data_IF_623407706689
#
_entry.id   IF_623407706689
#
_cell.length_a   1.000
_cell.length_b   1.000
_cell.length_c   1.000
_cell.angle_alpha   90.00
_cell.angle_beta   90.00
_cell.angle_gamma   90.00
#
_symmetry.space_group_name_H-M   'P 1'
#
loop_
_entity.id
_entity.type
_entity.pdbx_description
1 polymer ?
#
# COMPACT_ATOMS: atom_id res chain seq x y z
N UNK A 1 7.89 -6.77 52.55
CA UNK A 1 7.61 -7.55 51.98
C UNK A 1 7.02 -7.42 50.39
N UNK A 2 7.95 -6.84 49.44
CA UNK A 2 7.28 -5.57 48.27
C UNK A 2 7.20 -6.59 46.69
N UNK A 3 5.89 -6.58 46.52
CA UNK A 3 5.75 -7.00 45.20
C UNK A 3 6.40 -6.20 43.82
N UNK A 4 7.61 -6.48 43.50
CA UNK A 4 7.90 -6.06 42.06
C UNK A 4 6.81 -6.42 40.67
N UNK A 5 5.90 -5.96 40.59
CA UNK A 5 5.29 -6.44 39.19
C UNK A 5 6.11 -5.65 38.04
N UNK A 6 6.43 -7.11 37.52
CA UNK A 6 6.80 -7.10 36.12
C UNK A 6 5.95 -6.51 35.41
N UNK A 7 6.00 -5.11 34.53
CA UNK A 7 5.50 -4.25 33.68
C UNK A 7 6.08 -5.10 32.19
N UNK A 8 5.10 -5.84 32.01
CA UNK A 8 5.04 -6.53 30.60
C UNK A 8 5.09 -5.23 29.11
N UNK A 9 6.23 -5.09 28.77
CA UNK A 9 5.76 -4.30 27.49
C UNK A 9 5.54 -5.06 26.49
N UNK A 10 3.85 -5.15 26.02
CA UNK A 10 3.23 -5.73 25.03
C UNK A 10 3.78 -4.97 24.19
N UNK A 11 4.65 -5.98 23.17
CA UNK A 11 5.22 -5.36 21.83
C UNK A 11 4.10 -4.16 20.98
N UNK A 12 4.62 -3.32 21.14
CA UNK A 12 3.76 -2.37 20.04
C UNK A 12 3.81 -3.35 18.56
N UNK A 13 2.72 -3.71 18.22
CA UNK A 13 2.44 -3.77 16.32
C UNK A 13 3.10 -2.89 16.06
N UNK A 14 3.54 -3.19 14.51
CA UNK A 14 3.78 -1.83 13.83
C UNK A 14 2.37 -1.77 13.30
N UNK A 15 1.71 -1.15 12.83
CA UNK A 15 0.40 -0.50 12.22
C UNK A 15 0.02 -0.73 10.81
N UNK A 16 -1.15 -1.36 10.54
CA UNK A 16 -0.53 -1.48 9.11
C UNK A 16 -1.26 -0.64 8.61
N UNK A 17 -1.14 1.04 8.88
CA UNK A 17 -2.20 1.87 8.33
C UNK A 17 -1.45 3.04 9.22
N UNK A 18 -1.13 4.52 8.53
CA UNK A 18 -0.94 5.45 8.96
C UNK A 18 -1.94 6.33 9.77
N UNK A 19 -2.82 6.64 9.55
CA UNK A 19 -4.24 8.27 10.56
C UNK A 19 -5.09 6.78 9.77
N UNK A 20 -6.16 6.86 10.84
CA UNK A 20 -7.27 6.08 10.71
C UNK A 20 -8.35 7.25 9.77
N UNK A 21 -8.14 8.63 9.79
CA UNK A 21 -8.75 9.60 8.90
C UNK A 21 -8.53 9.94 8.06
N UNK A 22 -7.16 10.07 7.39
CA UNK A 22 -6.27 9.65 6.12
C UNK A 22 -7.01 8.40 5.31
N UNK A 23 -6.90 7.52 6.21
CA UNK A 23 -7.48 5.90 5.60
C UNK A 23 -8.77 6.06 4.91
N UNK A 24 -9.71 6.63 5.68
CA UNK A 24 -11.51 7.19 5.21
C UNK A 24 -11.18 7.72 4.56
N UNK A 25 -11.16 8.95 4.44
CA UNK A 25 -10.87 9.95 3.19
C UNK A 25 -10.12 9.08 1.78
N UNK A 26 -9.31 8.18 2.08
CA UNK A 26 -8.09 7.81 0.52
C UNK A 26 -9.22 6.77 -0.04
N UNK A 27 -10.17 5.89 1.21
CA UNK A 27 -11.23 5.02 0.52
C UNK A 27 -12.35 5.66 -0.06
N UNK A 28 -12.79 6.96 0.66
CA UNK A 28 -13.69 7.75 0.09
C UNK A 28 -13.45 8.31 -1.32
N UNK A 29 -12.09 8.75 -1.64
CA UNK A 29 -11.10 9.18 -2.93
C UNK A 29 -11.38 8.42 -4.08
N UNK A 30 -11.36 6.80 -3.62
CA UNK A 30 -10.70 6.12 -4.46
C UNK A 30 -12.55 5.19 -4.86
N UNK A 31 -13.48 5.43 -4.01
CA UNK A 31 -14.62 4.60 -4.33
C UNK A 31 -15.16 5.30 -5.44
N UNK A 32 -15.64 7.24 -5.12
CA UNK A 32 -15.57 7.78 -6.10
C UNK A 32 -14.99 7.74 -7.04
N UNK A 33 -13.89 7.46 -7.55
CA UNK A 33 -13.02 7.50 -8.60
C UNK A 33 -13.70 6.49 -9.65
N UNK A 34 -13.86 5.61 -8.41
CA UNK A 34 -14.48 3.87 -9.32
C UNK A 34 -15.84 4.21 -9.37
N UNK A 35 -16.62 5.35 -9.56
CA UNK A 35 -17.94 5.64 -9.69
C UNK A 35 -19.16 4.68 -8.77
N UNK A 36 -18.33 4.01 -7.61
CA UNK A 36 -19.52 2.90 -6.96
C UNK A 36 -19.59 3.64 -5.68
N UNK A 37 -21.27 3.09 -5.49
CA UNK A 37 -22.23 3.52 -4.11
C UNK A 37 -21.13 2.41 -2.53
N UNK A 38 -21.05 2.92 -2.03
CA UNK A 38 -21.09 2.13 -0.71
C UNK A 38 -21.74 0.70 -0.28
N UNK A 39 -22.73 0.71 -1.00
CA UNK A 39 -23.37 -0.21 -1.34
C UNK A 39 -22.94 -1.42 -1.82
N UNK A 40 -22.45 -0.91 -3.26
CA UNK A 40 -21.89 -1.67 -4.23
C UNK A 40 -20.37 -2.12 -4.06
N UNK A 41 -19.64 -2.03 -3.08
CA UNK A 41 -18.11 -1.89 -2.40
C UNK A 41 -18.35 -2.70 -1.50
N UNK A 42 -19.79 -2.87 -0.81
CA UNK A 42 -19.89 -3.64 0.29
C UNK A 42 -19.99 -5.26 0.02
N UNK A 43 -19.26 -5.90 0.45
CA UNK A 43 -19.15 -7.34 0.84
C UNK A 43 -19.42 -8.43 1.75
N UNK A 44 -19.76 -9.61 2.32
CA UNK A 44 -19.52 -10.27 3.58
C UNK A 44 -18.70 -9.90 4.41
N UNK A 45 -18.66 -9.45 5.12
CA UNK A 45 -17.83 -9.00 6.47
C UNK A 45 -17.90 -7.55 6.42
N UNK A 46 -18.10 -6.48 5.33
CA UNK A 46 -17.90 -5.56 5.67
C UNK A 46 -19.18 -5.09 4.85
N UNK A 47 -20.21 -4.42 5.92
CA UNK A 47 -21.47 -3.92 4.99
C UNK A 47 -21.29 -2.46 4.64
N UNK A 48 -21.85 -2.04 3.81
CA UNK A 48 -22.44 -0.23 3.79
C UNK A 48 -22.12 0.39 4.38
N UNK A 49 -23.02 0.54 5.69
CA UNK A 49 -22.64 1.10 6.91
C UNK A 49 -21.36 0.91 7.73
N UNK A 50 -20.79 0.05 7.86
CA UNK A 50 -19.06 -0.39 7.77
C UNK A 50 -18.36 0.73 7.36
N UNK A 51 -18.48 0.69 6.07
CA UNK A 51 -17.72 0.93 4.91
C UNK A 51 -17.78 3.20 5.03
N UNK A 52 -19.16 3.38 5.53
CA UNK A 52 -19.12 4.63 5.61
C UNK A 52 -18.60 5.17 7.27
N UNK A 53 -18.67 4.16 8.30
CA UNK A 53 -18.14 4.08 9.28
C UNK A 53 -16.25 4.58 8.85
N UNK A 54 -15.76 3.92 8.15
CA UNK A 54 -13.94 3.83 7.84
C UNK A 54 -14.01 5.23 6.96
N UNK A 55 -14.88 5.14 5.92
CA UNK A 55 -14.71 6.55 5.52
C UNK A 55 -14.87 8.24 6.31
N UNK A 56 -15.50 7.65 7.58
CA UNK A 56 -15.23 9.13 8.29
C UNK A 56 -14.12 9.25 9.42
N UNK A 57 -13.19 7.58 9.46
CA UNK A 57 -12.24 7.73 10.12
C UNK A 57 -12.41 7.10 11.47
N UNK A 58 -13.99 6.77 11.49
CA UNK A 58 -14.48 6.35 13.19
C UNK A 58 -14.32 4.77 13.48
N UNK A 59 -13.70 4.04 12.12
CA UNK A 59 -13.42 2.81 12.42
C UNK A 59 -11.89 2.42 11.31
N UNK A 60 -11.38 1.60 11.95
CA UNK A 60 -10.01 1.06 11.01
C UNK A 60 -10.73 -0.49 10.25
N UNK A 61 -10.52 -0.27 9.55
CA UNK A 61 -10.55 -1.80 8.61
C UNK A 61 -9.16 -2.83 9.42
N UNK A 62 -9.75 -4.28 9.64
CA UNK A 62 -8.69 -5.24 9.92
C UNK A 62 -8.01 -5.18 8.34
N UNK A 63 -6.68 -5.57 8.18
CA UNK A 63 -5.52 -5.93 7.12
C UNK A 63 -6.46 -6.72 5.96
N UNK A 64 -7.16 -7.38 6.46
CA UNK A 64 -8.02 -8.45 5.45
C UNK A 64 -8.86 -7.67 4.60
N UNK A 65 -9.87 -7.17 5.68
CA UNK A 65 -10.85 -5.97 4.62
C UNK A 65 -9.79 -4.74 3.98
N UNK A 66 -9.04 -4.27 4.31
CA UNK A 66 -8.41 -3.29 3.78
C UNK A 66 -7.95 -3.72 2.23
N UNK A 67 -7.59 -5.20 2.20
CA UNK A 67 -6.72 -5.94 0.83
C UNK A 67 -8.00 -6.35 0.12
N UNK A 68 -9.28 -6.55 1.01
CA UNK A 68 -10.43 -6.81 0.10
C UNK A 68 -10.81 -5.17 -0.64
N UNK A 69 -11.19 -4.24 0.31
CA UNK A 69 -11.58 -3.29 -0.55
C UNK A 69 -10.68 -2.26 -1.65
N UNK A 70 -9.13 -2.73 -1.21
CA UNK A 70 -8.19 -2.32 -2.33
C UNK A 70 -8.34 -2.86 -3.63
N UNK A 71 -8.57 -4.46 -3.64
CA UNK A 71 -8.98 -4.79 -4.84
C UNK A 71 -9.87 -4.77 -5.61
N UNK A 72 -10.91 -4.31 -4.72
CA UNK A 72 -12.80 -4.29 -5.64
C UNK A 72 -12.47 -2.46 -6.29
N UNK A 73 -11.75 -1.51 -5.79
CA UNK A 73 -11.69 -0.43 -5.87
C UNK A 73 -10.34 -0.62 -7.17
N UNK A 74 -9.25 -1.61 -7.24
CA UNK A 74 -8.62 -1.78 -8.37
C UNK A 74 -7.08 -0.99 -7.72
N UNK A 75 -7.11 -0.52 -6.79
CA UNK A 75 -6.15 -0.07 -5.77
C UNK A 75 -5.14 -0.74 -5.51
N UNK A 76 -3.76 -0.59 -4.70
CA UNK A 76 -3.10 -1.26 -4.24
C UNK A 76 -3.43 -0.72 -1.70
N UNK A 77 -3.09 -1.59 -1.65
CA UNK A 77 -3.87 -1.63 0.15
C UNK A 77 -2.63 -0.50 0.83
N UNK A 78 -1.29 -0.38 0.30
CA UNK A 78 -0.50 0.61 0.68
C UNK A 78 -0.42 1.52 0.30
N UNK A 79 -1.80 1.90 -0.85
CA UNK A 79 -2.29 3.10 -1.30
C UNK A 79 -3.23 3.70 0.06
N UNK A 80 -4.40 2.98 -0.23
CA UNK A 80 -5.27 2.62 1.31
C UNK A 80 -4.58 3.46 2.75
N UNK A 81 -3.78 2.56 2.98
CA UNK A 81 -3.00 2.55 4.30
C UNK A 81 -2.62 3.61 4.79
N UNK A 82 -1.68 4.09 3.64
CA UNK A 82 -0.52 4.95 3.73
C UNK A 82 -0.60 6.20 2.46
N UNK A 83 -1.60 6.42 1.69
CA UNK A 83 -1.39 6.97 0.63
C UNK A 83 -0.42 6.97 -0.39
N UNK A 84 0.24 6.18 -0.36
CA UNK A 84 1.69 5.91 -1.48
C UNK A 84 1.72 4.55 -1.20
N UNK A 85 2.08 4.14 -2.56
CA UNK A 85 2.95 2.57 -3.67
C UNK A 85 3.93 2.65 -2.74
N UNK A 86 4.84 1.53 -1.63
CA UNK A 86 6.16 1.07 -1.85
C UNK A 86 6.54 1.05 -3.46
N UNK A 87 8.02 1.67 -3.39
CA UNK A 87 8.58 1.73 -5.10
C UNK A 87 9.09 0.12 -4.70
N UNK A 88 8.96 -0.56 -5.49
CA UNK A 88 9.53 -1.94 -5.66
C UNK A 88 10.95 -1.40 -5.25
N UNK A 89 11.39 -2.25 -4.53
CA UNK A 89 13.01 -2.30 -3.75
C UNK A 89 13.96 -2.49 -5.18
N UNK A 90 13.65 -3.92 -5.77
CA UNK A 90 14.11 -4.15 -7.18
C UNK A 90 14.31 -2.98 -7.98
N UNK A 91 13.23 -2.58 -8.70
CA UNK A 91 13.09 -1.17 -9.46
C UNK A 91 13.76 -0.34 -8.55
N UNK A 92 13.62 0.09 -7.49
CA UNK A 92 14.62 1.21 -7.06
C UNK A 92 16.31 1.21 -7.17
N UNK A 93 16.48 -0.47 -6.80
CA UNK A 93 17.78 -0.27 -7.25
C UNK A 93 18.19 -0.66 -8.27
N UNK A 94 17.56 -0.93 -9.28
CA UNK A 94 17.83 -0.57 -10.48
C UNK A 94 17.59 0.98 -11.11
N UNK A 95 16.78 1.70 -10.87
CA UNK A 95 16.92 2.99 -11.16
C UNK A 95 18.34 3.49 -10.63
N UNK A 96 18.64 3.31 -9.83
CA UNK A 96 20.60 3.57 -9.21
C UNK A 96 21.26 3.03 -10.59
N UNK A 97 20.91 1.78 -10.23
CA UNK A 97 21.97 1.30 -11.53
C UNK A 97 22.51 1.90 -12.79
N UNK A 98 21.23 2.71 -13.55
CA UNK A 98 20.75 3.62 -14.42
C UNK A 98 22.07 4.65 -14.15
N UNK A 99 21.21 5.52 -13.24
CA UNK A 99 21.89 6.64 -12.96
C UNK A 99 23.83 6.73 -12.58
N UNK A 100 23.95 5.41 -12.34
CA UNK A 100 25.42 5.15 -12.28
C UNK A 100 25.99 5.11 -13.80
N UNK A 101 25.49 4.10 -13.90
CA UNK A 101 25.70 3.95 -15.63
C UNK A 101 25.97 5.18 -16.51
N UNK A 102 24.81 6.18 -16.55
CA UNK A 102 25.33 7.43 -17.29
C UNK A 102 25.64 8.16 -17.17
N UNK A 103 26.16 8.10 -15.63
CA UNK A 103 27.29 8.89 -15.22
C UNK A 103 28.70 8.12 -15.99
N UNK A 104 28.69 7.15 -15.94
CA UNK A 104 30.47 6.31 -16.47
C UNK A 104 30.37 6.73 -17.85
N UNK A 105 29.24 6.81 -18.81
CA UNK A 105 29.44 7.70 -20.09
C UNK A 105 29.85 5.85 -21.01
N UNK A 106 29.53 4.90 -20.47
CA UNK A 106 29.64 3.70 -21.31
C UNK A 106 28.54 3.47 -21.79
N UNK A 107 28.24 3.37 -23.12
CA UNK A 107 26.79 3.12 -23.59
C UNK A 107 26.50 1.45 -23.64
N UNK A 108 27.55 0.88 -23.54
CA UNK A 108 27.01 -0.47 -22.91
C UNK A 108 26.58 -0.74 -21.72
N UNK A 109 27.49 -0.17 -20.66
CA UNK A 109 26.95 -0.25 -19.61
C UNK A 109 24.93 0.14 -19.30
N UNK A 110 25.02 1.45 -19.46
CA UNK A 110 23.99 1.98 -19.68
C UNK A 110 22.71 1.35 -20.35
N UNK A 111 22.96 0.60 -21.78
CA UNK A 111 22.56 -0.39 -22.48
C UNK A 111 21.93 -1.65 -21.30
N UNK A 112 22.92 -2.21 -21.02
CA UNK A 112 22.08 -3.01 -19.64
C UNK A 112 21.81 -2.99 -19.15
N UNK A 113 21.98 -1.35 -17.83
CA UNK A 113 21.29 -0.98 -16.99
C UNK A 113 19.47 -0.70 -17.59
N UNK A 114 19.40 -0.21 -18.36
CA UNK A 114 17.95 0.13 -18.97
C UNK A 114 17.27 -1.08 -18.80
N UNK A 115 17.90 -1.78 -19.68
CA UNK A 115 17.21 -3.64 -20.15
C UNK A 115 16.84 -4.41 -18.82
N UNK A 116 18.04 -4.16 -17.58
CA UNK A 116 17.58 -4.77 -16.09
C UNK A 116 16.65 -3.80 -15.78
N UNK A 117 16.38 -2.64 -15.68
CA UNK A 117 14.95 -1.90 -15.43
C UNK A 117 13.95 -1.85 -15.57
N UNK A 118 13.82 -2.18 -17.00
CA UNK A 118 12.56 -2.89 -17.41
C UNK A 118 12.20 -4.03 -17.44
N UNK A 119 13.06 -4.84 -17.10
CA UNK A 119 12.57 -6.19 -16.57
C UNK A 119 11.93 -5.90 -14.87
N UNK A 120 12.48 -5.43 -14.02
CA UNK A 120 11.83 -4.52 -12.93
C UNK A 120 10.89 -4.55 -13.04
N UNK A 121 10.56 -3.44 -13.64
CA UNK A 121 9.55 -2.84 -14.06
C UNK A 121 8.38 -3.33 -14.46
N UNK A 122 8.69 -4.44 -14.93
CA UNK A 122 7.35 -5.57 -15.86
C UNK A 122 7.18 -6.61 -14.46
N UNK A 123 8.43 -7.33 -13.88
CA UNK A 123 7.48 -7.48 -12.90
C UNK A 123 7.37 -6.56 -11.52
N UNK A 124 7.54 -5.78 -11.45
CA UNK A 124 6.79 -5.21 -10.46
C UNK A 124 5.29 -5.15 -10.71
N UNK A 125 5.01 -4.67 -12.02
CA UNK A 125 3.77 -4.33 -12.95
C UNK A 125 2.68 -5.54 -12.65
N UNK A 126 3.24 -6.73 -12.91
CA UNK A 126 2.76 -7.80 -12.71
C UNK A 126 2.35 -8.43 -11.36
N UNK A 127 2.84 -8.04 -10.47
CA UNK A 127 2.43 -8.09 -8.92
C UNK A 127 1.72 -7.46 -8.45
N UNK A 128 1.45 -6.16 -9.01
CA UNK A 128 0.77 -5.41 -8.45
C UNK A 128 -0.61 -5.97 -9.20
N UNK A 129 -1.02 -6.56 -10.62
CA UNK A 129 -2.25 -6.78 -11.22
C UNK A 129 -2.56 -8.50 -10.83
N UNK A 130 -1.49 -9.19 -10.09
CA UNK A 130 -2.43 -10.45 -9.56
C UNK A 130 -2.53 -10.46 -7.96
#
# INVERSE_FOLDING_TARGET
MSYTGAITFKRARTPHYDDPVAVGRRLHEAREAAAMSQRELAFPGCSAAYISRIERGERIPSLQVMRELARRLGVSEALLAFGRDPIDSGVASRVRDVEAAEASGDAAARTRAYQALSRAASKAARAISS
#
